data_IF_213148727015
#
_entry.id   IF_213148727015
#
_cell.length_a   1.000
_cell.length_b   1.000
_cell.length_c   1.000
_cell.angle_alpha   90.00
_cell.angle_beta   90.00
_cell.angle_gamma   90.00
#
_symmetry.space_group_name_H-M   'P 1'
#
loop_
_entity.id
_entity.type
_entity.pdbx_description
1 polymer ?
#
# COMPACT_ATOMS: atom_id res chain seq x y z
N UNK A 1 -3.85 -8.82 23.27
CA UNK A 1 -3.83 -7.77 22.64
C UNK A 1 -2.73 -7.67 22.30
N UNK A 2 -1.62 -7.02 21.49
CA UNK A 2 -0.35 -6.83 21.70
C UNK A 2 -0.69 -5.04 21.17
N UNK A 3 -0.98 -3.88 22.54
CA UNK A 3 -1.12 -2.55 21.98
C UNK A 3 0.40 -2.40 21.39
N UNK A 4 0.18 -1.89 19.93
CA UNK A 4 1.26 -1.51 19.33
C UNK A 4 1.82 0.08 20.08
N UNK A 5 2.98 -0.30 20.43
CA UNK A 5 3.58 1.60 21.22
C UNK A 5 3.31 2.31 19.64
N UNK A 6 3.30 3.47 20.11
CA UNK A 6 3.20 4.67 18.93
C UNK A 6 4.55 4.63 17.97
N UNK A 7 5.67 4.11 18.79
CA UNK A 7 7.50 4.10 18.48
C UNK A 7 7.43 2.85 17.33
N UNK A 8 6.64 1.84 17.59
CA UNK A 8 6.59 0.67 16.43
C UNK A 8 5.84 1.58 15.01
N UNK A 9 5.30 2.08 15.39
CA UNK A 9 4.38 2.70 13.84
C UNK A 9 5.10 3.46 13.55
N UNK A 10 5.50 4.49 14.39
CA UNK A 10 6.87 5.21 13.62
C UNK A 10 7.77 4.98 12.87
N UNK A 11 8.58 3.75 13.44
CA UNK A 11 9.25 3.49 13.27
C UNK A 11 9.32 2.63 11.72
N UNK A 12 8.02 1.79 11.77
CA UNK A 12 7.63 1.11 10.45
C UNK A 12 6.97 2.20 9.01
N UNK A 13 6.43 3.46 9.76
CA UNK A 13 6.68 4.34 8.94
C UNK A 13 7.64 4.99 8.08
N UNK A 14 9.00 5.23 9.43
CA UNK A 14 10.18 5.52 8.45
C UNK A 14 10.62 4.37 7.19
N UNK A 15 10.43 3.53 8.06
CA UNK A 15 10.79 2.09 7.24
C UNK A 15 9.89 2.13 5.49
N UNK A 16 8.76 2.51 5.59
CA UNK A 16 8.36 2.66 4.47
C UNK A 16 8.23 3.60 3.82
N UNK A 17 8.67 5.00 4.16
CA UNK A 17 9.30 6.35 3.30
C UNK A 17 10.74 6.12 2.61
N UNK A 18 11.67 5.02 3.55
CA UNK A 18 12.50 4.58 2.72
C UNK A 18 12.18 3.75 1.86
N UNK A 19 11.42 2.91 1.81
CA UNK A 19 11.39 1.91 0.70
C UNK A 19 10.79 2.56 -0.58
N UNK A 20 9.87 3.55 -0.21
CA UNK A 20 9.19 4.49 -1.40
C UNK A 20 10.19 5.12 -2.25
N UNK A 21 11.20 5.54 -1.53
CA UNK A 21 12.80 6.25 -1.92
C UNK A 21 13.53 5.43 -2.68
N UNK A 22 13.63 4.10 -2.25
CA UNK A 22 14.17 3.64 -3.14
C UNK A 22 13.89 2.80 -4.42
N UNK A 23 12.22 2.55 -4.28
CA UNK A 23 11.79 1.97 -5.09
C UNK A 23 11.19 2.90 -5.82
N UNK A 24 11.00 4.13 -6.18
CA UNK A 24 10.37 5.17 -6.83
C UNK A 24 10.98 6.47 -7.41
N UNK A 25 12.04 6.57 -6.15
CA UNK A 25 12.99 7.76 -5.67
C UNK A 25 12.09 9.35 -4.74
N UNK A 26 12.93 10.02 -4.78
CA UNK A 26 12.73 11.18 -3.96
C UNK A 26 11.42 11.58 -4.49
N UNK A 27 11.74 12.00 -6.22
CA UNK A 27 10.47 12.97 -6.34
C UNK A 27 8.90 12.27 -6.21
N UNK A 28 8.76 11.32 -5.33
CA UNK A 28 7.19 11.02 -5.55
C UNK A 28 7.14 11.09 -3.35
N UNK A 29 7.70 11.89 -3.00
CA UNK A 29 7.65 11.90 -1.49
C UNK A 29 7.46 13.36 -1.27
N UNK A 30 6.04 13.60 -1.20
CA UNK A 30 5.16 14.55 -1.60
C UNK A 30 5.03 14.57 0.05
N UNK A 31 5.18 15.99 0.88
CA UNK A 31 4.50 15.81 2.32
C UNK A 31 2.65 15.77 2.15
N UNK A 32 1.92 16.16 1.38
CA UNK A 32 0.71 15.49 1.03
C UNK A 32 0.68 13.78 1.50
N UNK A 33 1.71 13.16 0.22
CA UNK A 33 1.91 11.99 0.72
C UNK A 33 2.60 11.19 2.08
N UNK A 34 3.16 11.69 2.74
CA UNK A 34 4.06 11.62 4.13
C UNK A 34 2.97 11.33 5.24
N UNK A 35 1.79 12.67 4.68
CA UNK A 35 0.73 12.86 5.70
C UNK A 35 -0.14 11.40 5.52
N UNK A 36 -0.91 11.20 4.19
CA UNK A 36 -1.54 10.21 3.93
C UNK A 36 -0.82 8.69 4.18
N UNK A 37 0.41 8.62 4.19
CA UNK A 37 1.09 7.28 5.16
C UNK A 37 1.13 7.53 6.71
N UNK A 38 0.76 9.02 6.92
CA UNK A 38 1.03 8.92 8.70
C UNK A 38 -0.85 8.52 8.97
N UNK A 39 -2.01 8.75 8.34
CA UNK A 39 -3.45 7.97 8.73
C UNK A 39 -3.12 5.98 8.51
N UNK A 40 -2.65 5.76 7.94
CA UNK A 40 -2.65 4.54 7.55
C UNK A 40 -2.29 3.48 9.28
N UNK A 41 -3.13 2.72 9.98
CA UNK A 41 -2.62 1.34 10.70
C UNK A 41 -1.30 0.40 10.01
N UNK A 42 -0.80 0.06 11.34
CA UNK A 42 0.57 -0.38 10.80
C UNK A 42 0.39 -1.56 9.77
N UNK A 43 -0.64 -2.50 9.90
CA UNK A 43 -0.99 -3.39 8.73
C UNK A 43 -1.57 -2.97 7.21
N UNK A 44 -2.13 -1.86 7.26
CA UNK A 44 -2.17 -1.09 5.93
C UNK A 44 -0.80 -0.19 5.31
N UNK A 45 0.34 0.18 6.78
CA UNK A 45 1.53 0.12 6.27
C UNK A 45 2.46 -0.63 5.52
N UNK A 46 1.97 -2.07 6.23
CA UNK A 46 2.49 -3.61 5.54
C UNK A 46 1.95 -3.71 4.13
N UNK A 47 0.81 -3.40 3.82
CA UNK A 47 0.64 -4.13 3.00
C UNK A 47 0.63 -2.96 1.80
N UNK A 48 0.57 -1.77 2.19
CA UNK A 48 1.33 -1.09 0.86
C UNK A 48 2.80 -0.90 0.72
N UNK A 49 3.57 -0.99 1.52
CA UNK A 49 5.14 -1.76 0.65
C UNK A 49 5.28 -2.93 0.14
N UNK A 50 4.30 -3.90 0.43
CA UNK A 50 4.31 -5.09 -0.15
C UNK A 50 3.75 -5.04 -1.31
N UNK A 51 2.65 -4.11 -1.76
CA UNK A 51 2.46 -3.47 -2.93
C UNK A 51 3.27 -2.76 -3.84
N UNK A 52 3.60 -1.85 -3.21
CA UNK A 52 4.97 -1.22 -3.50
C UNK A 52 5.91 -1.76 -4.63
N UNK A 53 6.66 -2.82 -3.69
CA UNK A 53 7.61 -3.72 -4.14
C UNK A 53 7.05 -4.15 -5.36
N UNK A 54 5.93 -4.70 -5.62
CA UNK A 54 5.68 -5.64 -6.47
C UNK A 54 4.76 -4.96 -8.09
N UNK A 55 4.23 -3.88 -7.32
CA UNK A 55 4.03 -3.30 -9.00
C UNK A 55 4.61 -2.18 -9.60
N UNK A 56 5.97 -1.97 -8.14
CA UNK A 56 6.35 -0.83 -9.04
C UNK A 56 6.36 0.46 -9.36
N UNK A 57 4.61 0.93 -8.79
CA UNK A 57 4.13 2.04 -9.22
C UNK A 57 3.10 2.45 -8.03
N UNK A 58 3.44 3.57 -7.85
CA UNK A 58 2.28 4.54 -7.11
C UNK A 58 1.08 4.32 -7.12
N UNK A 59 -0.16 3.90 -7.89
CA UNK A 59 -1.13 3.82 -8.19
C UNK A 59 -1.24 2.75 -8.21
N UNK A 60 -0.54 1.64 -8.40
CA UNK A 60 -1.17 -0.10 -7.83
C UNK A 60 -0.86 -0.19 -6.71
N UNK A 61 0.38 0.55 -5.72
CA UNK A 61 0.12 0.65 -4.58
C UNK A 61 -1.17 1.24 -3.53
N UNK A 62 -1.06 2.35 -4.58
CA UNK A 62 -2.20 3.15 -3.60
C UNK A 62 -4.05 2.50 -3.69
N UNK A 63 -4.03 2.17 -4.79
CA UNK A 63 -5.04 1.49 -5.43
C UNK A 63 -5.19 0.06 -4.25
N UNK A 64 -6.24 -0.31 -3.66
CA UNK A 64 -6.75 -1.90 -3.52
C UNK A 64 -7.82 -1.46 -4.69
N UNK A 65 -6.96 -2.23 -5.80
CA UNK A 65 -7.95 -3.31 -6.42
C UNK A 65 -8.11 -4.77 -5.74
N UNK A 66 -9.04 -4.98 -5.47
CA UNK A 66 -9.12 -6.14 -4.13
C UNK A 66 -8.48 -6.80 -5.54
N UNK A 67 -8.21 -7.41 -4.93
CA UNK A 67 -7.78 -9.11 -6.05
C UNK A 67 -9.13 -9.35 -6.36
N UNK A 68 -9.49 -9.24 -7.68
CA UNK A 68 -11.18 -8.66 -8.68
C UNK A 68 -11.23 -10.99 -8.29
N UNK A 69 -12.17 -10.85 -7.63
CA UNK A 69 -13.05 -12.28 -7.51
C UNK A 69 -12.67 -12.85 -8.98
N UNK A 70 -12.21 -13.51 -9.42
CA UNK A 70 -12.01 -14.20 -11.04
C UNK A 70 -13.48 -13.66 -11.23
N UNK A 71 -13.85 -13.08 -11.99
CA UNK A 71 -15.04 -12.93 -12.51
C UNK A 71 -15.36 -14.28 -13.61
N UNK A 72 -16.25 -14.89 -12.95
CA UNK A 72 -16.66 -16.48 -13.43
C UNK A 72 -17.08 -16.20 -14.96
N UNK A 73 -16.46 -16.83 -15.73
CA UNK A 73 -16.86 -16.31 -17.11
C UNK A 73 -18.29 -16.38 -17.37
N UNK A 74 -18.82 -15.21 -18.12
CA UNK A 74 -19.87 -15.61 -19.21
C UNK A 74 -20.09 -16.20 -19.63
N UNK A 75 -21.34 -16.66 -19.09
CA UNK A 75 -22.21 -17.68 -19.18
C UNK A 75 -23.08 -17.39 -20.11
N UNK A 76 -22.79 -17.51 -21.41
CA UNK A 76 -23.91 -17.34 -22.79
C UNK A 76 -25.05 -17.43 -22.45
N UNK A 77 -26.20 -16.57 -22.63
CA UNK A 77 -27.29 -17.60 -22.63
C UNK A 77 -27.40 -17.71 -23.89
N UNK A 78 -27.59 -19.49 -24.14
CA UNK A 78 -28.87 -19.72 -24.87
C UNK A 78 -29.88 -20.56 -24.10
N UNK A 79 -30.81 -19.95 -25.10
CA UNK A 79 -32.34 -20.15 -25.48
C UNK A 79 -32.63 -21.41 -24.73
#
# INVERSE_FOLDING_TARGET
>A
MRNINELEHTARLHTVIEVVKEVLGDSVLTDEFILSLKELSFDELGQFVLRLVTTRTLDGAWNPLPPSEATPQQQLGFA
#
